data_IF_366519966763
#
_entry.id   IF_366519966763
#
_cell.length_a   1.000
_cell.length_b   1.000
_cell.length_c   1.000
_cell.angle_alpha   90.00
_cell.angle_beta   90.00
_cell.angle_gamma   90.00
#
_symmetry.space_group_name_H-M   'P 1'
#
loop_
_entity.id
_entity.type
_entity.pdbx_description
1 polymer ?
#
# COMPACT_ATOMS: atom_id res chain seq x y z
N UNK A 1 24.60 7.20 -7.74
CA UNK A 1 23.32 6.58 -6.41
C UNK A 1 22.52 5.63 -6.76
N UNK A 2 21.51 5.47 -7.96
CA UNK A 2 20.87 4.22 -7.93
C UNK A 2 21.74 3.08 -8.03
N UNK A 3 22.75 3.06 -8.88
CA UNK A 3 23.73 1.73 -8.84
C UNK A 3 23.93 1.21 -7.32
N UNK A 4 24.20 2.26 -6.48
CA UNK A 4 24.18 1.79 -4.96
C UNK A 4 23.64 1.33 -4.25
N UNK A 5 21.98 1.89 -4.66
CA UNK A 5 20.69 1.09 -4.08
C UNK A 5 21.02 -0.33 -4.34
N UNK A 6 20.60 -0.62 -5.79
CA UNK A 6 20.52 -2.20 -6.69
C UNK A 6 21.58 -2.68 -6.15
N UNK A 7 22.78 -2.65 -6.21
CA UNK A 7 24.18 -3.54 -5.57
C UNK A 7 23.90 -3.48 -3.84
N UNK A 8 23.40 -2.62 -3.34
CA UNK A 8 22.27 -2.90 -1.37
C UNK A 8 21.84 -3.94 -1.61
N UNK A 9 20.83 -3.57 -2.51
CA UNK A 9 19.53 -4.54 -2.71
C UNK A 9 19.76 -5.72 -3.00
N UNK A 10 20.95 -6.31 -4.34
CA UNK A 10 21.35 -7.12 -4.53
C UNK A 10 22.26 -8.05 -3.52
N UNK A 11 22.67 -7.13 -2.73
CA UNK A 11 23.71 -8.30 -1.64
C UNK A 11 23.18 -7.94 -0.06
N UNK A 12 21.47 -7.80 -0.25
CA UNK A 12 20.88 -8.16 0.66
C UNK A 12 19.62 -8.64 0.10
N UNK A 13 20.05 -9.56 -0.45
CA UNK A 13 18.72 -10.30 -1.29
C UNK A 13 17.65 -10.73 -0.57
N UNK A 14 17.94 -11.55 0.61
CA UNK A 14 16.77 -11.95 1.68
C UNK A 14 15.99 -11.19 2.65
N UNK A 15 16.56 -9.47 3.04
CA UNK A 15 15.83 -8.58 3.28
C UNK A 15 15.33 -7.91 2.09
N UNK A 16 15.45 -7.79 1.78
CA UNK A 16 14.95 -7.49 0.34
C UNK A 16 13.17 -8.20 -0.08
N UNK A 17 13.32 -9.31 -0.39
CA UNK A 17 12.44 -10.54 -0.18
C UNK A 17 11.65 -10.36 1.10
N UNK A 18 12.22 -10.49 2.31
CA UNK A 18 11.43 -10.30 3.58
C UNK A 18 10.66 -9.19 3.31
N UNK A 19 11.17 -7.89 2.96
CA UNK A 19 10.26 -7.12 3.21
C UNK A 19 9.49 -6.59 2.16
N UNK A 20 9.49 -6.98 0.93
CA UNK A 20 8.57 -7.33 -0.27
C UNK A 20 7.36 -8.27 0.15
N UNK A 21 7.74 -9.44 0.81
CA UNK A 21 6.61 -10.19 1.28
C UNK A 21 5.60 -9.48 2.44
N UNK A 22 6.22 -8.96 3.04
CA UNK A 22 5.60 -8.34 4.24
C UNK A 22 5.01 -7.08 3.91
N UNK A 23 5.17 -6.12 2.98
CA UNK A 23 4.51 -5.54 2.44
C UNK A 23 3.41 -6.00 1.35
N UNK A 24 3.60 -7.01 0.58
CA UNK A 24 2.36 -7.98 -0.25
C UNK A 24 1.49 -8.32 1.03
N UNK A 25 1.62 -9.10 1.95
CA UNK A 25 0.58 -9.09 2.87
C UNK A 25 0.02 -7.93 3.86
N UNK A 26 0.50 -7.11 3.93
CA UNK A 26 -0.11 -5.66 4.18
C UNK A 26 -0.98 -5.47 3.44
N UNK A 27 -0.55 -5.32 2.29
CA UNK A 27 -1.48 -4.55 1.08
C UNK A 27 -2.59 -5.55 0.73
N UNK A 28 -2.78 -6.56 0.73
CA UNK A 28 -3.58 -7.60 0.81
C UNK A 28 -4.61 -7.36 1.82
N UNK A 29 -3.94 -7.56 2.98
CA UNK A 29 -5.12 -7.32 4.23
C UNK A 29 -5.72 -5.85 3.94
N UNK A 30 -5.17 -4.67 3.66
CA UNK A 30 -5.18 -3.50 3.31
C UNK A 30 -7.03 -3.60 1.77
N UNK A 31 -6.37 -4.35 1.37
CA UNK A 31 -7.60 -3.90 -0.09
C UNK A 31 -8.76 -4.98 0.52
N UNK A 32 -8.84 -6.04 1.69
CA UNK A 32 -9.39 -6.82 2.35
C UNK A 32 -10.74 -5.90 2.89
N UNK A 33 -10.13 -4.55 3.63
CA UNK A 33 -10.63 -3.87 4.62
C UNK A 33 -10.78 -2.72 4.37
N UNK A 34 -10.43 -1.98 2.87
CA UNK A 34 -10.41 -0.77 2.51
C UNK A 34 -12.56 -0.90 2.36
N UNK A 35 -13.22 0.11 2.88
CA UNK A 35 -14.50 0.12 2.79
C UNK A 35 -14.88 0.67 1.06
N UNK A 36 -15.57 -0.63 0.22
CA UNK A 36 -15.74 -0.01 -0.89
C UNK A 36 -17.25 0.60 -1.18
N UNK A 37 -17.63 1.35 -1.43
CA UNK A 37 -18.42 2.14 -1.90
C UNK A 37 -19.07 1.98 -3.11
N UNK A 38 -20.22 1.59 -4.16
CA UNK A 38 -20.58 1.69 -5.07
C UNK A 38 -20.24 2.59 -6.05
N UNK A 39 -20.82 3.93 -4.79
CA UNK A 39 -21.01 5.50 -5.49
C UNK A 39 -20.39 6.30 -4.60
N UNK A 40 -19.69 6.99 -5.51
CA UNK A 40 -18.76 7.87 -4.58
C UNK A 40 -19.43 8.96 -4.08
N UNK A 41 -19.36 9.49 -2.57
CA UNK A 41 -20.50 10.51 -2.00
C UNK A 41 -20.54 11.76 -2.94
N UNK A 42 -21.50 11.82 -3.61
CA UNK A 42 -22.23 13.65 -3.92
C UNK A 42 -22.77 14.15 -3.31
N UNK A 43 -23.48 13.47 -2.33
CA UNK A 43 -24.15 14.10 -1.41
C UNK A 43 -23.94 15.87 -1.16
N UNK A 44 -24.67 16.81 -1.24
CA UNK A 44 -24.53 18.18 -0.77
C UNK A 44 -24.44 18.20 1.03
N UNK A 45 -23.67 18.59 1.40
CA UNK A 45 -23.49 18.80 2.89
C UNK A 45 -24.52 20.09 3.65
N UNK A 46 -25.70 19.25 3.39
CA UNK A 46 -27.22 20.18 3.94
C UNK A 46 -27.19 19.97 5.65
N UNK A 47 -27.31 21.20 6.41
CA UNK A 47 -27.41 21.17 7.81
C UNK A 47 -29.05 21.40 7.77
N UNK A 48 -30.03 20.95 8.56
CA UNK A 48 -31.71 21.00 8.66
C UNK A 48 -31.82 21.56 9.81
N UNK A 49 -32.22 22.77 9.98
CA UNK A 49 -32.47 23.57 11.17
C UNK A 49 -33.58 23.39 11.77
#
# INVERSE_FOLDING_TARGET
MIERIVDFSARNRFVVIALTAVLVILGLWSMKRIPLDAIPDLSDTQVIV
#
